data_IF_507093243404
#
_entry.id   IF_507093243404
#
_cell.length_a   1.000
_cell.length_b   1.000
_cell.length_c   1.000
_cell.angle_alpha   90.00
_cell.angle_beta   90.00
_cell.angle_gamma   90.00
#
_symmetry.space_group_name_H-M   'P 1'
#
loop_
_entity.id
_entity.type
_entity.pdbx_description
1 polymer ?
#
# COMPACT_ATOMS: atom_id res chain seq x y z
N UNK A 1 -0.29 -6.79 -21.48
CA UNK A 1 -0.39 -5.72 -20.62
C UNK A 1 -0.24 -6.93 -19.15
N UNK A 2 0.69 -5.94 -18.42
CA UNK A 2 1.64 -6.45 -17.21
C UNK A 2 -0.31 -6.93 -16.53
N UNK A 3 0.02 -8.27 -15.50
CA UNK A 3 -0.93 -8.46 -14.42
C UNK A 3 -1.08 -7.64 -12.87
N UNK A 4 -2.06 -6.83 -12.55
CA UNK A 4 -2.10 -6.39 -11.83
C UNK A 4 -1.67 -6.95 -10.20
N UNK A 5 -0.50 -6.52 -9.64
CA UNK A 5 -0.40 -6.75 -8.23
C UNK A 5 -1.21 -6.28 -7.48
N UNK A 6 -0.91 -4.74 -7.52
CA UNK A 6 -1.36 -4.04 -6.85
C UNK A 6 -2.84 -2.87 -7.15
N UNK A 7 -3.17 -2.62 -6.32
CA UNK A 7 -4.17 -1.56 -6.33
C UNK A 7 -4.05 -0.65 -5.52
N UNK A 8 -4.43 0.59 -6.12
CA UNK A 8 -4.44 2.16 -5.80
C UNK A 8 -5.71 2.44 -5.81
N UNK A 9 -7.10 3.27 -5.13
CA UNK A 9 -7.91 3.60 -5.38
C UNK A 9 -8.08 4.69 -5.83
N UNK A 10 -7.38 5.78 -5.33
CA UNK A 10 -7.17 7.07 -5.07
C UNK A 10 -6.05 7.39 -5.49
N UNK A 11 -5.50 8.66 -6.46
CA UNK A 11 -4.31 8.98 -6.70
C UNK A 11 -3.72 9.03 -4.90
N UNK A 12 -4.28 10.27 -4.39
CA UNK A 12 -3.82 10.88 -3.41
C UNK A 12 -3.66 9.46 -1.72
N UNK A 13 -4.12 8.47 -2.07
CA UNK A 13 -4.00 6.95 -1.48
C UNK A 13 -2.11 7.07 -1.11
N UNK A 14 -1.59 6.90 -0.07
CA UNK A 14 -0.29 6.33 0.05
C UNK A 14 -0.13 4.89 0.60
N UNK A 15 -0.90 4.14 0.23
CA UNK A 15 -1.45 2.74 0.63
C UNK A 15 -1.93 1.98 -0.76
N UNK A 16 -1.48 1.17 -1.11
CA UNK A 16 -1.86 0.07 -2.21
C UNK A 16 -2.51 -0.97 -1.54
N UNK A 17 -3.41 -2.13 -2.17
CA UNK A 17 -4.08 -3.41 -1.78
C UNK A 17 -3.18 -4.51 -2.65
N UNK A 18 -2.80 -5.23 -2.30
CA UNK A 18 -2.40 -6.37 -2.54
C UNK A 18 -3.51 -7.16 -2.88
N UNK A 19 -3.43 -7.78 -4.22
CA UNK A 19 -4.51 -8.54 -4.99
C UNK A 19 -4.38 -9.64 -5.43
N UNK A 20 -2.86 -9.92 -5.67
CA UNK A 20 -2.17 -11.56 -6.22
C UNK A 20 -2.35 -12.25 -4.63
N UNK A 21 -1.83 -13.31 -4.95
CA UNK A 21 -2.11 -14.62 -3.78
C UNK A 21 -0.79 -14.12 -2.30
N UNK A 22 0.12 -13.10 -3.23
CA UNK A 22 1.29 -13.09 -2.80
C UNK A 22 2.47 -12.42 -2.92
N UNK A 23 3.00 -11.03 -2.44
CA UNK A 23 4.21 -10.49 -2.55
C UNK A 23 5.41 -10.93 -1.94
N UNK A 24 6.30 -11.42 -2.67
CA UNK A 24 7.93 -11.70 -2.13
C UNK A 24 8.61 -10.57 -1.95
N UNK A 25 9.73 -10.51 -0.73
CA UNK A 25 10.50 -9.67 -0.79
C UNK A 25 11.94 -9.07 -1.88
N UNK A 26 11.60 -8.13 -2.61
CA UNK A 26 12.55 -7.36 -3.73
C UNK A 26 11.42 -7.64 -4.84
N UNK A 27 10.24 -8.00 -4.64
CA UNK A 27 10.00 -8.06 -6.14
C UNK A 27 9.33 -6.80 -7.07
N UNK A 28 9.41 -7.22 -7.73
CA UNK A 28 8.78 -5.54 -8.72
C UNK A 28 7.33 -5.86 -9.20
N UNK A 29 6.82 -5.29 -8.17
CA UNK A 29 4.99 -4.85 -8.83
C UNK A 29 4.32 -3.91 -9.31
N UNK A 30 3.32 -4.53 -10.59
CA UNK A 30 2.96 -3.60 -10.94
C UNK A 30 1.47 -2.95 -10.66
N UNK A 31 1.38 -1.79 -10.31
CA UNK A 31 0.63 -0.82 -9.79
C UNK A 31 -0.45 -0.47 -10.79
N UNK A 32 -2.33 -0.28 -10.25
CA UNK A 32 -2.86 0.25 -11.12
C UNK A 32 -3.65 1.13 -10.40
N UNK A 33 -3.81 2.63 -10.76
CA UNK A 33 -4.26 3.47 -9.87
C UNK A 33 -6.00 3.86 -10.55
N UNK A 34 -6.72 2.85 -9.79
CA UNK A 34 -8.14 2.69 -10.26
C UNK A 34 -8.90 4.28 -10.80
N UNK A 35 -8.53 5.57 -10.15
CA UNK A 35 -9.11 6.54 -10.30
C UNK A 35 -8.63 6.99 -11.63
N UNK A 36 -7.55 7.47 -12.17
CA UNK A 36 -7.49 7.71 -13.10
C UNK A 36 -6.81 6.83 -14.59
N UNK A 37 -6.67 5.49 -14.36
CA UNK A 37 -6.73 4.41 -15.09
C UNK A 37 -4.64 4.78 -15.24
N UNK A 38 -4.02 5.31 -14.34
CA UNK A 38 -2.52 4.98 -14.21
C UNK A 38 -1.96 3.59 -13.66
N UNK A 39 -0.94 3.39 -14.30
CA UNK A 39 0.17 2.26 -13.48
C UNK A 39 2.03 2.75 -13.43
N UNK A 40 2.00 2.58 -12.42
CA UNK A 40 2.78 2.67 -11.60
C UNK A 40 3.95 1.38 -11.39
N UNK A 41 5.00 1.48 -10.82
CA UNK A 41 5.47 0.15 -10.49
C UNK A 41 6.60 0.38 -9.16
N UNK A 42 6.68 -0.41 -8.55
CA UNK A 42 7.20 -0.64 -7.32
C UNK A 42 7.79 -1.85 -6.51
N UNK A 43 8.97 -1.92 -6.25
CA UNK A 43 9.98 -2.88 -5.25
C UNK A 43 9.46 -3.05 -3.79
N UNK A 44 8.91 -4.26 -3.51
CA UNK A 44 8.75 -4.72 -2.30
C UNK A 44 9.84 -4.58 -1.15
N UNK A 45 9.48 -4.52 0.16
CA UNK A 45 10.58 -4.74 0.69
C UNK A 45 10.39 -6.28 1.55
N UNK A 46 9.19 -6.50 2.21
CA UNK A 46 8.56 -7.51 2.80
C UNK A 46 7.41 -8.52 1.84
N UNK A 47 7.24 -9.60 2.39
CA UNK A 47 6.04 -10.96 2.15
C UNK A 47 5.22 -9.72 2.36
N UNK A 48 4.45 -9.86 1.24
CA UNK A 48 3.21 -9.19 2.00
C UNK A 48 1.62 -10.07 1.06
N UNK A 49 0.84 -10.34 2.21
CA UNK A 49 -0.12 -11.61 1.70
C UNK A 49 -1.02 -10.93 0.79
N UNK A 50 -2.43 -11.77 0.13
CA UNK A 50 -3.07 -10.91 -0.46
C UNK A 50 -4.03 -10.46 0.15
N UNK A 51 -4.42 -8.83 0.40
CA UNK A 51 -5.46 -8.46 1.17
C UNK A 51 -4.58 -7.22 2.00
N UNK A 52 -3.45 -7.68 2.15
CA UNK A 52 -2.37 -6.44 3.24
C UNK A 52 -2.26 -5.28 2.01
N UNK A 53 -1.83 -4.53 3.09
CA UNK A 53 -1.50 -2.99 2.39
C UNK A 53 -0.16 -2.93 2.41
N UNK A 54 0.66 -2.30 1.11
CA UNK A 54 1.92 -1.67 1.12
C UNK A 54 2.10 -0.39 1.10
N UNK A 55 3.28 0.43 1.78
CA UNK A 55 3.34 1.72 1.37
C UNK A 55 3.84 1.76 -0.30
N UNK A 56 2.98 3.00 -0.58
CA UNK A 56 3.44 3.67 -1.65
C UNK A 56 4.40 5.04 -1.51
N UNK A 57 4.61 5.42 -0.31
CA UNK A 57 5.74 6.35 0.04
C UNK A 57 6.24 6.19 1.43
N UNK A 58 7.27 6.99 1.66
CA UNK A 58 7.41 6.94 3.26
C UNK A 58 6.58 7.03 3.92
N UNK A 59 6.08 6.50 4.62
CA UNK A 59 5.25 7.09 6.27
C UNK A 59 6.38 7.63 7.33
N UNK A 60 6.01 8.45 8.04
CA UNK A 60 6.73 8.77 9.30
C UNK A 60 5.53 8.55 10.16
N UNK A 61 6.21 8.16 11.58
CA UNK A 61 5.35 7.62 12.64
C UNK A 61 4.16 9.23 12.90
N UNK A 62 3.35 8.78 13.45
CA UNK A 62 2.37 9.96 13.26
C UNK A 62 1.67 10.27 11.49
N UNK A 63 1.89 9.81 11.45
CA UNK A 63 1.06 9.68 9.62
C UNK A 63 -0.46 9.30 9.22
N UNK A 64 -0.98 10.15 8.36
CA UNK A 64 -2.58 9.73 8.04
C UNK A 64 -2.10 8.47 7.09
N UNK A 65 -3.19 7.02 7.05
CA UNK A 65 -3.00 6.33 6.27
C UNK A 65 -3.95 6.99 5.82
N UNK A 66 -4.06 6.87 4.25
CA UNK A 66 -5.04 7.41 3.25
C UNK A 66 -5.19 6.33 2.06
N UNK A 67 -6.93 5.77 2.46
CA UNK A 67 -7.26 5.27 1.25
C UNK A 67 -8.62 4.90 0.51
N UNK A 68 -9.16 5.32 -0.73
CA UNK A 68 -10.34 6.12 -1.38
C UNK A 68 -10.19 7.23 -0.76
N UNK A 69 -9.09 8.28 -0.95
CA UNK A 69 -9.44 9.68 -0.40
C UNK A 69 -9.59 9.89 1.14
N UNK A 70 -9.71 8.81 2.11
CA UNK A 70 -9.92 8.95 3.59
C UNK A 70 -9.18 8.40 4.29
N UNK A 71 -9.24 9.19 5.63
CA UNK A 71 -8.23 8.85 6.68
C UNK A 71 -9.16 6.98 7.07
N UNK A 72 -7.79 6.60 7.29
CA UNK A 72 -8.62 4.96 7.85
C UNK A 72 -7.40 4.87 9.23
N UNK A 73 -6.44 5.21 9.44
CA UNK A 73 -5.78 5.01 10.28
C UNK A 73 -4.66 6.29 10.84
N UNK A 74 -3.46 5.90 11.61
CA UNK A 74 -2.55 6.54 12.22
C UNK A 74 -1.79 5.41 12.14
N UNK A 75 0.39 5.75 11.21
CA UNK A 75 1.39 5.13 11.36
C UNK A 75 1.91 5.22 12.77
N UNK A 76 1.99 3.78 13.47
CA UNK A 76 2.42 3.87 15.06
C UNK A 76 3.81 3.47 14.93
N UNK A 77 4.58 2.88 13.87
CA UNK A 77 5.86 3.16 13.94
C UNK A 77 5.99 3.61 11.74
N UNK A 78 7.62 4.31 11.98
CA UNK A 78 7.82 4.70 10.91
C UNK A 78 7.66 3.04 9.47
N UNK A 79 7.60 3.95 8.53
CA UNK A 79 7.35 2.92 7.58
C UNK A 79 7.62 3.33 6.04
N UNK A 80 8.67 2.54 5.39
CA UNK A 80 9.19 2.55 3.91
C UNK A 80 8.81 2.16 2.88
N UNK A 81 9.24 2.90 1.79
CA UNK A 81 7.85 2.45 0.72
C UNK A 81 8.60 1.16 0.38
N UNK A 82 6.97 0.87 -0.26
CA UNK A 82 7.41 -0.56 -0.62
C UNK A 82 7.24 -1.67 0.77
N UNK A 83 7.66 -1.64 2.33
CA UNK A 83 7.20 -1.80 3.12
C UNK A 83 5.44 -2.42 3.30
N UNK A 84 5.44 -3.55 4.24
CA UNK A 84 3.83 -4.37 4.52
C UNK A 84 3.34 -2.82 5.50
N UNK A 85 1.98 -2.84 5.45
CA UNK A 85 1.66 -2.35 6.25
C UNK A 85 -0.07 -2.72 6.85
N UNK A 86 -0.27 -2.94 8.06
CA UNK A 86 -0.65 -3.92 8.44
C UNK A 86 -1.48 -3.28 10.12
N UNK A 87 -1.74 -4.02 10.71
CA UNK A 87 -2.22 -3.41 12.29
C UNK A 87 -1.11 -2.96 12.93
N UNK A 88 0.10 -3.80 12.50
CA UNK A 88 1.54 -3.91 13.33
C UNK A 88 2.17 -2.66 13.59
N UNK A 89 1.74 -2.00 12.37
CA UNK A 89 2.42 -0.80 12.34
C UNK A 89 1.62 0.51 11.94
N UNK A 90 0.06 0.05 12.15
CA UNK A 90 -0.77 0.89 12.16
C UNK A 90 -2.10 0.82 12.82
N UNK A 91 -2.08 1.94 13.45
CA UNK A 91 -3.68 1.88 14.58
C UNK A 91 -4.64 2.25 13.79
N UNK A 92 -5.48 1.85 13.91
CA UNK A 92 -6.76 2.04 13.10
C UNK A 92 -8.03 2.89 13.36
N UNK A 93 -8.46 3.96 12.54
CA UNK A 93 -9.27 4.90 13.70
C UNK A 93 -10.72 4.29 13.26
N UNK A 94 -11.67 3.50 12.21
CA UNK A 94 -12.22 2.77 12.00
C UNK A 94 -12.41 1.45 10.75
N UNK A 95 -12.87 0.69 11.03
CA UNK A 95 -12.86 -0.43 10.37
C UNK A 95 -14.84 -0.77 9.87
#
# INVERSE_FOLDING_TARGET
MADTDIIIHDEKDNVGVVVIEKITPNQDCNCWIMENDKSLSIQSKNEIPLGHKIAMVDLNEGDTILKYGHDIGKVVKSIKKGEHVHVHNVKTKKW
#
